data_IF_634506237148
#
_entry.id   IF_634506237148
#
_cell.length_a   1.000
_cell.length_b   1.000
_cell.length_c   1.000
_cell.angle_alpha   90.00
_cell.angle_beta   90.00
_cell.angle_gamma   90.00
#
_symmetry.space_group_name_H-M   'P 1'
#
loop_
_entity.id
_entity.type
_entity.pdbx_description
1 polymer ?
#
# COMPACT_ATOMS: atom_id res chain seq x y z
N UNK A 1 19.70 -16.10 10.93
CA UNK A 1 17.97 -16.25 10.97
C UNK A 1 17.33 -17.43 10.64
N UNK A 2 16.81 -17.79 11.54
CA UNK A 2 16.26 -19.22 11.15
C UNK A 2 14.98 -18.78 9.62
N UNK A 3 15.35 -19.69 8.70
CA UNK A 3 14.26 -19.63 7.49
C UNK A 3 13.07 -19.84 8.09
N UNK A 4 12.32 -20.63 9.33
CA UNK A 4 11.17 -20.62 9.95
C UNK A 4 10.54 -19.22 10.44
N UNK A 5 11.11 -18.70 10.72
CA UNK A 5 11.27 -17.05 11.57
C UNK A 5 11.09 -16.27 9.79
N UNK A 6 11.76 -16.04 9.36
CA UNK A 6 11.29 -15.67 8.02
C UNK A 6 9.90 -15.47 7.18
N UNK A 7 9.47 -16.53 6.75
CA UNK A 7 8.13 -17.53 6.66
C UNK A 7 7.44 -17.29 7.16
N UNK A 8 7.48 -17.13 8.67
CA UNK A 8 6.42 -16.81 9.89
C UNK A 8 6.34 -14.98 9.46
N UNK A 9 7.39 -14.24 9.62
CA UNK A 9 7.12 -12.76 9.49
C UNK A 9 6.47 -12.50 8.12
N UNK A 10 6.82 -13.20 7.19
CA UNK A 10 6.77 -12.66 6.04
C UNK A 10 4.91 -13.25 5.46
N UNK A 11 4.61 -14.39 6.13
CA UNK A 11 2.81 -14.88 6.21
C UNK A 11 2.63 -13.67 7.12
N UNK A 12 2.89 -13.00 8.04
CA UNK A 12 1.99 -12.00 8.91
C UNK A 12 1.94 -10.73 8.08
N UNK A 13 3.06 -10.40 7.47
CA UNK A 13 3.38 -9.65 6.62
C UNK A 13 2.05 -9.56 5.49
N UNK A 14 2.44 -10.96 4.45
CA UNK A 14 1.24 -11.17 3.61
C UNK A 14 -0.47 -10.72 4.37
N UNK A 15 -0.48 -11.77 5.43
CA UNK A 15 -2.02 -11.25 5.81
C UNK A 15 -2.44 -10.09 5.67
N UNK A 16 -1.40 -9.29 6.38
CA UNK A 16 -1.81 -7.31 6.44
C UNK A 16 -2.12 -6.93 5.30
N UNK A 17 -1.02 -6.99 4.59
CA UNK A 17 -0.98 -6.92 3.40
C UNK A 17 -2.61 -7.50 2.24
N UNK A 18 -2.85 -8.59 2.27
CA UNK A 18 -4.07 -8.81 1.76
C UNK A 18 -5.12 -8.61 2.43
N UNK A 19 -5.47 -7.49 3.45
CA UNK A 19 -6.39 -7.05 3.97
C UNK A 19 -6.49 -5.46 3.16
N UNK A 20 -5.34 -4.43 2.65
CA UNK A 20 -5.60 -3.92 2.35
C UNK A 20 -6.42 -3.43 1.15
N UNK A 21 -6.41 -4.34 -0.56
CA UNK A 21 -7.03 -4.26 -1.45
C UNK A 21 -8.55 -3.79 -1.36
N UNK A 22 -9.24 -4.71 -0.76
CA UNK A 22 -10.69 -4.15 0.12
C UNK A 22 -11.02 -2.87 0.08
N UNK A 23 -10.31 -2.42 0.30
CA UNK A 23 -10.37 -0.82 1.70
C UNK A 23 -10.05 -0.21 0.54
N UNK A 24 -9.20 -0.11 -0.27
CA UNK A 24 -8.67 0.57 -1.75
C UNK A 24 -9.89 0.48 -2.52
N UNK A 25 -10.67 -1.09 -2.57
CA UNK A 25 -11.96 -0.53 -3.38
C UNK A 25 -13.21 -0.16 -3.06
N UNK A 26 -13.28 -0.55 -1.87
CA UNK A 26 -14.34 0.75 -1.12
C UNK A 26 -13.45 2.26 -1.16
N UNK A 27 -12.63 2.65 -1.21
CA UNK A 27 -12.45 3.79 -1.25
C UNK A 27 -12.67 4.61 -3.22
N UNK A 28 -12.08 3.89 -3.76
CA UNK A 28 -12.00 3.78 -5.39
C UNK A 28 -13.99 3.83 -5.06
N UNK A 29 -14.84 3.03 -4.88
CA UNK A 29 -16.02 2.91 -5.24
C UNK A 29 -16.65 4.20 -4.61
N UNK A 30 -16.31 5.06 -3.67
CA UNK A 30 -16.71 5.85 -2.86
C UNK A 30 -16.18 7.31 -3.98
N UNK A 31 -15.29 7.77 -4.40
CA UNK A 31 -15.17 8.27 -5.23
C UNK A 31 -15.61 8.44 -6.63
N UNK A 32 -15.86 7.08 -7.08
CA UNK A 32 -16.54 6.96 -8.36
C UNK A 32 -18.36 7.40 -8.33
N UNK A 33 -18.14 7.55 -6.73
CA UNK A 33 -20.25 7.54 -6.56
C UNK A 33 -19.57 8.99 -6.54
N UNK A 34 -19.03 9.92 -5.64
CA UNK A 34 -18.91 11.46 -5.61
C UNK A 34 -19.10 11.86 -6.85
N UNK A 35 -18.02 11.56 -7.65
CA UNK A 35 -17.74 11.80 -9.63
C UNK A 35 -19.44 11.38 -10.34
N UNK A 36 -19.69 10.22 -9.86
CA UNK A 36 -21.21 10.36 -10.51
C UNK A 36 -22.42 11.46 -10.20
N UNK A 37 -22.41 11.57 -9.02
CA UNK A 37 -23.40 12.47 -7.88
C UNK A 37 -22.96 13.79 -8.74
N UNK A 38 -21.76 14.16 -9.10
CA UNK A 38 -21.45 15.88 -9.77
C UNK A 38 -21.97 15.65 -11.06
N UNK A 39 -21.64 15.00 -11.92
CA UNK A 39 -21.91 15.23 -12.70
C UNK A 39 -23.29 15.10 -13.05
N UNK A 40 -24.04 13.99 -12.54
CA UNK A 40 -26.00 14.08 -12.11
C UNK A 40 -26.48 15.50 -11.87
N UNK A 41 -25.74 16.15 -10.83
CA UNK A 41 -25.89 17.48 -10.53
C UNK A 41 -25.85 18.74 -11.20
N UNK A 42 -24.72 18.17 -11.82
CA UNK A 42 -24.13 19.54 -13.37
C UNK A 42 -25.07 19.66 -14.25
N UNK A 43 -25.69 18.37 -14.49
CA UNK A 43 -26.75 17.66 -15.77
C UNK A 43 -28.14 18.32 -15.32
N UNK A 44 -28.57 18.45 -14.08
CA UNK A 44 -29.59 18.63 -13.98
C UNK A 44 -30.07 20.32 -13.46
N UNK A 45 -28.85 21.24 -12.98
CA UNK A 45 -28.91 22.30 -12.33
C UNK A 45 -28.29 23.40 -13.67
N UNK A 46 -27.63 22.91 -14.52
CA UNK A 46 -27.14 23.49 -15.99
C UNK A 46 -26.31 24.96 -15.54
N UNK A 47 -25.98 25.94 -14.04
CA UNK A 47 -24.95 26.50 -13.63
C UNK A 47 -24.42 26.07 -12.77
N UNK A 48 -23.57 25.47 -13.23
CA UNK A 48 -22.29 24.89 -12.25
C UNK A 48 -21.11 26.35 -11.99
N UNK A 49 -21.14 26.63 -11.18
CA UNK A 49 -19.80 27.59 -10.08
C UNK A 49 -18.63 27.05 -10.79
N UNK A 50 -17.49 27.65 -11.25
CA UNK A 50 -16.10 27.46 -11.08
C UNK A 50 -15.28 26.58 -9.89
N UNK A 51 -16.58 27.16 -8.92
CA UNK A 51 -15.87 26.43 -7.57
C UNK A 51 -16.40 24.91 -7.07
N UNK A 52 -17.26 24.49 -7.76
CA UNK A 52 -17.96 22.84 -7.30
C UNK A 52 -16.97 22.23 -7.65
N UNK A 53 -16.76 22.41 -9.30
CA UNK A 53 -15.63 21.66 -10.28
C UNK A 53 -14.26 21.56 -9.68
N UNK A 54 -13.75 22.80 -9.46
CA UNK A 54 -12.77 22.33 -8.71
C UNK A 54 -12.72 21.61 -7.38
N UNK A 55 -13.95 20.93 -6.27
CA UNK A 55 -14.09 20.75 -5.58
C UNK A 55 -14.11 19.66 -5.81
N UNK A 56 -14.81 18.87 -6.71
CA UNK A 56 -15.00 17.73 -7.51
C UNK A 56 -13.39 16.64 -7.71
N UNK A 57 -12.98 17.67 -8.41
CA UNK A 57 -10.97 17.12 -8.62
C UNK A 57 -10.65 17.23 -7.12
N UNK A 58 -10.11 18.34 -6.50
CA UNK A 58 -9.37 17.93 -5.36
C UNK A 58 -10.02 16.98 -4.90
N UNK A 59 -11.20 16.30 -4.63
CA UNK A 59 -11.68 15.43 -3.69
C UNK A 59 -11.41 14.10 -4.42
N UNK A 60 -11.47 13.93 -5.61
CA UNK A 60 -11.16 12.75 -6.91
C UNK A 60 -9.64 12.74 -6.35
N UNK A 61 -8.57 13.38 -6.63
CA UNK A 61 -6.92 13.30 -6.03
C UNK A 61 -7.04 12.91 -4.58
N UNK A 62 -7.75 13.29 -3.40
CA UNK A 62 -7.34 13.18 -2.55
C UNK A 62 -8.06 11.51 -2.40
N UNK A 63 -9.28 11.10 -2.48
CA UNK A 63 -9.70 9.99 -2.53
C UNK A 63 -9.19 8.61 -2.85
N UNK A 64 -8.30 8.69 -4.13
CA UNK A 64 -7.15 8.10 -4.93
C UNK A 64 -6.06 8.32 -4.14
N UNK A 65 -4.97 9.65 -3.58
CA UNK A 65 -4.07 9.09 -3.46
C UNK A 65 -3.87 8.82 -1.48
N UNK A 66 -4.51 9.52 -0.61
CA UNK A 66 -5.00 8.97 0.73
C UNK A 66 -4.98 7.64 0.78
N UNK A 67 -5.73 6.58 -0.22
CA UNK A 67 -5.30 5.27 0.34
C UNK A 67 -4.06 4.75 -0.27
N UNK A 68 -3.41 5.16 -1.10
CA UNK A 68 -2.03 5.06 -1.44
C UNK A 68 -1.36 5.14 -0.85
N UNK A 69 -1.08 6.65 0.04
CA UNK A 69 -0.19 6.54 0.79
C UNK A 69 -0.82 6.00 2.50
N UNK A 70 -2.13 5.71 3.00
CA UNK A 70 -1.89 5.36 4.06
C UNK A 70 -1.65 3.71 3.86
N UNK A 71 -1.37 3.26 2.43
CA UNK A 71 -1.49 2.13 2.23
C UNK A 71 0.03 1.76 2.27
N UNK A 72 0.52 2.36 2.11
CA UNK A 72 2.56 2.87 2.19
C UNK A 72 2.80 2.76 3.29
N UNK A 73 2.40 3.79 4.09
CA UNK A 73 3.07 4.28 5.45
C UNK A 73 2.78 2.89 6.46
N UNK A 74 1.48 2.23 6.18
CA UNK A 74 0.80 1.04 7.18
C UNK A 74 1.74 -0.32 6.70
N UNK A 75 2.52 -0.40 5.22
CA UNK A 75 3.34 -1.12 5.12
C UNK A 75 4.80 -1.04 5.44
N UNK A 76 5.03 -0.05 5.25
CA UNK A 76 6.38 0.82 5.63
C UNK A 76 6.36 0.49 7.18
N UNK A 77 5.20 0.40 8.40
CA UNK A 77 5.33 0.52 9.76
C UNK A 77 5.37 -0.71 10.28
N UNK A 78 3.95 -1.86 9.14
CA UNK A 78 4.55 -3.24 9.62
C UNK A 78 5.87 -4.04 8.81
N UNK A 79 6.44 -3.01 8.16
CA UNK A 79 7.60 -3.74 8.18
C UNK A 79 9.10 -3.59 9.26
N UNK A 80 8.97 -2.09 9.34
CA UNK A 80 9.53 -1.75 10.36
C UNK A 80 9.44 -2.74 11.37
N UNK A 81 7.91 -2.65 12.00
CA UNK A 81 7.64 -3.48 13.62
C UNK A 81 8.03 -5.41 13.34
N UNK A 82 8.07 -5.38 11.86
CA UNK A 82 8.94 -6.81 12.25
C UNK A 82 10.14 -7.37 12.17
N UNK A 83 10.71 -5.83 12.11
CA UNK A 83 12.42 -5.65 12.48
C UNK A 83 13.20 -6.63 11.38
N UNK A 84 12.76 -7.13 10.47
CA UNK A 84 13.49 -8.68 9.52
C UNK A 84 14.38 -7.35 8.54
N UNK A 85 15.49 -7.67 9.27
CA UNK A 85 16.56 -7.07 8.49
C UNK A 85 17.63 -7.63 8.15
N UNK A 86 18.38 -7.65 7.16
CA UNK A 86 19.84 -8.52 7.46
C UNK A 86 20.88 -8.18 8.30
N UNK A 87 21.54 -9.03 8.79
CA UNK A 87 22.72 -9.04 10.10
C UNK A 87 24.19 -8.30 9.14
N UNK A 88 24.11 -8.56 8.07
CA UNK A 88 25.16 -7.91 7.00
C UNK A 88 25.22 -6.80 6.95
N UNK A 89 24.13 -6.36 6.20
CA UNK A 89 23.79 -4.59 5.81
C UNK A 89 22.82 -4.17 6.72
N UNK A 90 22.17 -4.38 7.24
CA UNK A 90 20.76 -4.33 8.10
C UNK A 90 19.76 -3.50 7.16
N UNK A 91 19.64 -3.86 5.88
CA UNK A 91 18.84 -3.60 5.07
C UNK A 91 17.60 -4.61 5.19
N UNK A 92 16.20 -3.95 5.08
CA UNK A 92 15.11 -4.36 5.60
C UNK A 92 14.81 -5.93 4.50
N UNK A 93 14.37 -6.58 4.55
CA UNK A 93 14.26 -8.27 3.82
C UNK A 93 12.81 -8.09 3.53
N UNK A 94 12.10 -7.62 4.29
CA UNK A 94 10.62 -7.75 3.83
C UNK A 94 10.21 -6.52 2.92
N UNK A 95 9.23 -6.86 1.68
CA UNK A 95 9.11 -5.78 1.12
C UNK A 95 9.48 -6.41 -0.46
N UNK A 96 9.19 -5.93 -1.64
CA UNK A 96 9.67 -5.96 -3.04
C UNK A 96 10.12 -7.18 -3.12
N UNK A 97 11.56 -6.77 -2.34
CA UNK A 97 12.80 -8.30 -2.13
C UNK A 97 12.26 -9.40 -1.44
N UNK A 98 11.49 -9.37 -0.62
CA UNK A 98 11.26 -10.54 0.57
C UNK A 98 10.80 -11.72 -0.25
N UNK A 99 10.61 -11.99 -1.62
CA UNK A 99 10.19 -12.70 -2.55
C UNK A 99 11.56 -13.84 -2.49
N UNK A 100 12.28 -12.76 -3.01
CA UNK A 100 13.74 -13.22 -3.25
C UNK A 100 14.69 -13.74 -2.41
N UNK A 101 14.34 -12.73 -1.39
CA UNK A 101 15.13 -13.08 0.04
C UNK A 101 14.50 -14.57 0.35
N UNK A 102 13.16 -15.15 0.19
CA UNK A 102 12.96 -16.17 0.89
C UNK A 102 13.03 -17.49 0.01
N UNK A 103 13.02 -17.33 -1.23
CA UNK A 103 13.34 -18.15 -2.19
C UNK A 103 14.92 -18.22 -2.07
N UNK A 104 15.92 -17.52 -1.97
CA UNK A 104 17.21 -17.65 -2.53
C UNK A 104 17.94 -17.73 -1.04
N UNK A 105 17.51 -17.34 0.14
CA UNK A 105 17.82 -17.68 1.40
C UNK A 105 19.19 -16.66 1.32
N UNK A 106 19.84 -15.53 0.20
CA UNK A 106 20.25 -14.48 0.25
C UNK A 106 19.76 -13.41 0.00
N UNK A 107 20.50 -12.21 0.75
CA UNK A 107 20.19 -10.47 0.76
C UNK A 107 20.18 -10.05 -0.33
N UNK A 108 18.61 -9.32 -1.25
CA UNK A 108 19.20 -8.95 -2.31
C UNK A 108 19.65 -7.34 -2.75
N UNK A 109 20.42 -7.21 -1.49
CA UNK A 109 21.14 -6.22 -1.41
C UNK A 109 22.63 -6.20 -1.74
N UNK A 110 23.04 -6.64 -0.36
CA UNK A 110 24.36 -7.56 -0.45
C UNK A 110 24.96 -8.95 -0.64
N UNK A 111 23.79 -9.80 -1.17
CA UNK A 111 24.35 -10.66 -1.80
C UNK A 111 24.30 -12.06 -0.22
N UNK A 112 24.66 -11.74 0.74
CA UNK A 112 25.11 -12.67 1.81
C UNK A 112 24.30 -13.31 2.12
N UNK A 113 24.50 -14.06 2.86
CA UNK A 113 22.79 -15.08 3.30
C UNK A 113 22.73 -14.88 4.61
N UNK A 114 21.44 -14.93 4.10
CA UNK A 114 20.66 -14.67 5.83
C UNK A 114 19.93 -15.33 6.36
N UNK A 115 20.07 -17.04 5.86
CA UNK A 115 19.39 -17.72 6.06
C UNK A 115 20.29 -19.01 6.46
N UNK A 116 20.60 -19.55 7.35
CA UNK A 116 20.96 -20.88 8.12
C UNK A 116 19.70 -21.93 7.93
#
# INVERSE_FOLDING_TARGET
MTKQELVSARHEYRRAVKRLPPLLFIAMGVVVGVCLVGICLESICGETSPSISAVIVICSLLGVLAPVVVAALRQNRLAKRLNVKCPHCATPLLGFSGEIVVASGTCGTCGERVVD
#
